data_IF_096868307928
#
_entry.id   IF_096868307928
#
_cell.length_a   1.000
_cell.length_b   1.000
_cell.length_c   1.000
_cell.angle_alpha   90.00
_cell.angle_beta   90.00
_cell.angle_gamma   90.00
#
_symmetry.space_group_name_H-M   'P 1'
#
loop_
_entity.id
_entity.type
_entity.pdbx_description
1 polymer ?
#
# COMPACT_ATOMS: atom_id res chain seq x y z
N UNK A 1 -3.71 16.72 -10.86
CA UNK A 1 -3.34 17.83 -10.38
C UNK A 1 -3.01 18.27 -8.95
N UNK A 2 -2.80 19.30 -8.50
CA UNK A 2 -1.92 19.66 -6.90
C UNK A 2 -2.61 18.64 -6.07
N UNK A 3 -4.10 18.45 -6.35
CA UNK A 3 -4.65 18.02 -5.17
C UNK A 3 -4.44 16.63 -5.31
N UNK A 4 -3.98 15.84 -6.22
CA UNK A 4 -3.64 14.37 -6.24
C UNK A 4 -1.97 14.31 -5.42
N UNK A 5 -1.03 15.57 -5.92
CA UNK A 5 0.17 15.45 -5.59
C UNK A 5 -0.07 15.53 -3.66
N UNK A 6 -0.36 16.41 -3.30
CA UNK A 6 -0.81 16.44 -1.85
C UNK A 6 -1.57 15.08 -1.40
N UNK A 7 -2.34 14.54 -2.05
CA UNK A 7 -2.80 12.74 -1.28
C UNK A 7 -1.55 12.38 -1.18
N UNK A 8 -0.49 12.04 -2.48
CA UNK A 8 0.35 11.36 -2.24
C UNK A 8 1.31 11.39 -1.51
N UNK A 9 1.99 12.73 -1.23
CA UNK A 9 2.95 12.89 0.08
C UNK A 9 2.28 12.58 1.24
N UNK A 10 1.01 13.07 1.49
CA UNK A 10 0.36 12.63 2.75
C UNK A 10 0.56 10.84 3.38
N UNK A 11 0.40 10.07 2.29
CA UNK A 11 0.30 8.88 2.13
C UNK A 11 2.09 8.31 2.40
N UNK A 12 3.04 9.06 1.32
CA UNK A 12 4.09 9.02 1.99
C UNK A 12 4.43 9.41 3.50
N UNK A 13 4.51 10.61 4.00
CA UNK A 13 4.54 10.39 5.12
C UNK A 13 4.35 9.35 6.01
N UNK A 14 3.17 8.59 6.16
CA UNK A 14 2.60 7.70 7.05
C UNK A 14 3.67 6.81 6.54
N UNK A 15 3.77 6.16 5.30
CA UNK A 15 5.20 5.14 4.84
C UNK A 15 5.90 5.28 5.33
N UNK A 16 6.77 6.77 5.51
CA UNK A 16 7.89 6.86 6.39
C UNK A 16 7.80 6.59 8.06
N UNK A 17 6.98 7.26 8.76
CA UNK A 17 6.43 7.33 10.23
C UNK A 17 6.45 5.53 10.42
N UNK A 18 6.07 5.14 9.58
CA UNK A 18 5.91 3.63 10.05
C UNK A 18 6.71 2.48 9.34
N UNK A 19 7.71 2.59 8.63
CA UNK A 19 9.08 2.28 7.60
C UNK A 19 7.97 1.33 6.62
N UNK A 20 7.46 1.39 6.29
CA UNK A 20 6.31 0.90 5.29
C UNK A 20 6.78 1.10 4.11
N UNK A 21 7.41 1.01 3.09
CA UNK A 21 7.50 1.24 1.58
C UNK A 21 6.35 1.48 0.95
N UNK A 22 6.11 2.24 0.07
CA UNK A 22 4.92 2.90 -0.55
C UNK A 22 4.64 1.59 -1.29
N UNK A 23 5.30 1.01 -2.53
CA UNK A 23 5.14 -0.29 -3.12
C UNK A 23 4.22 -1.37 -2.29
N UNK A 24 4.60 -1.42 -1.20
CA UNK A 24 4.47 -2.59 -0.21
C UNK A 24 2.95 -2.40 0.13
N UNK A 25 2.77 -1.47 0.24
CA UNK A 25 1.35 -0.87 0.88
C UNK A 25 0.50 -0.93 -0.63
N UNK A 26 1.18 -0.31 -1.64
CA UNK A 26 0.26 -0.38 -2.76
C UNK A 26 -0.10 -1.87 -3.22
N UNK A 27 0.78 -2.73 -3.05
CA UNK A 27 0.89 -4.18 -3.70
C UNK A 27 -0.14 -5.38 -2.85
N UNK A 28 -0.20 -5.07 -1.30
CA UNK A 28 -0.84 -5.58 -0.88
C UNK A 28 -2.16 -5.24 -0.29
N UNK A 29 -2.96 -3.53 -0.13
CA UNK A 29 -3.37 -2.91 0.02
C UNK A 29 -5.33 -3.47 -0.74
N UNK A 30 -4.81 -3.74 -2.31
CA UNK A 30 -6.15 -4.43 -2.50
C UNK A 30 -6.72 -6.34 -2.67
N UNK A 31 -5.40 -7.03 -1.72
CA UNK A 31 -5.64 -8.25 -1.51
C UNK A 31 -5.93 -8.79 -0.42
N UNK A 32 -6.28 -7.69 1.02
CA UNK A 32 -7.17 -7.14 1.92
C UNK A 32 -8.71 -7.57 1.32
N UNK A 33 -9.04 -7.15 -0.26
CA UNK A 33 -10.41 -7.70 -0.33
C UNK A 33 -10.77 -9.12 -0.30
N UNK A 34 -11.75 -9.20 -0.18
CA UNK A 34 -11.77 -10.99 -0.38
C UNK A 34 -12.61 -11.01 -1.82
N UNK A 35 -13.08 -10.12 -2.39
CA UNK A 35 -13.11 -10.43 -3.64
C UNK A 35 -11.93 -10.14 -4.82
N UNK A 36 -11.15 -10.04 -4.21
CA UNK A 36 -9.72 -9.61 -5.65
C UNK A 36 -9.06 -11.21 -4.98
N UNK A 37 -9.14 -11.94 -6.17
CA UNK A 37 -7.96 -13.19 -6.05
C UNK A 37 -6.66 -12.39 -6.40
N UNK A 38 -6.30 -11.76 -6.86
CA UNK A 38 -4.68 -11.35 -7.11
C UNK A 38 -4.23 -9.81 -7.79
N UNK A 39 -3.10 -9.27 -7.49
CA UNK A 39 -2.85 -8.23 -8.07
C UNK A 39 -1.60 -8.31 -9.16
N UNK A 40 -1.45 -8.11 -10.29
CA UNK A 40 -0.82 -7.97 -11.04
C UNK A 40 0.22 -6.59 -11.05
N UNK A 41 1.37 -6.74 -10.48
CA UNK A 41 2.81 -5.81 -10.68
C UNK A 41 2.71 -5.87 -12.13
N UNK A 42 3.54 -4.55 -13.14
CA UNK A 42 4.84 -5.07 -13.64
C UNK A 42 6.17 -5.30 -13.12
N UNK A 43 6.59 -6.15 -13.96
CA UNK A 43 7.92 -6.61 -14.15
C UNK A 43 8.70 -6.84 -15.28
N UNK A 44 8.75 -6.19 -15.94
CA UNK A 44 9.47 -5.82 -17.02
C UNK A 44 10.88 -6.43 -16.83
N UNK A 45 11.77 -6.38 -16.10
CA UNK A 45 12.81 -7.20 -15.71
C UNK A 45 12.83 -8.07 -14.59
N UNK A 46 13.55 -9.15 -14.60
CA UNK A 46 13.48 -10.67 -13.59
C UNK A 46 13.88 -9.43 -12.23
N UNK A 47 14.78 -8.51 -12.16
CA UNK A 47 14.82 -8.08 -10.72
C UNK A 47 13.44 -7.14 -9.87
N UNK A 48 12.47 -7.04 -11.52
CA UNK A 48 11.29 -5.97 -10.59
C UNK A 48 10.55 -7.59 -10.14
N UNK A 49 10.64 -8.90 -10.49
CA UNK A 49 9.91 -9.43 -10.24
C UNK A 49 10.43 -10.07 -8.48
N UNK A 50 11.35 -10.02 -8.48
CA UNK A 50 11.98 -10.16 -7.58
C UNK A 50 11.93 -9.29 -6.16
N UNK A 51 11.91 -7.97 -6.57
CA UNK A 51 11.32 -7.04 -6.14
C UNK A 51 10.13 -6.96 -5.43
N UNK A 52 8.81 -7.44 -6.45
CA UNK A 52 7.52 -7.68 -6.17
C UNK A 52 7.58 -8.51 -4.83
N UNK A 53 7.94 -9.72 -4.88
CA UNK A 53 7.70 -10.85 -4.04
C UNK A 53 8.66 -10.28 -2.77
N UNK A 54 9.53 -9.55 -2.42
CA UNK A 54 10.40 -8.94 -1.38
C UNK A 54 8.78 -7.71 -0.54
N UNK A 55 8.36 -6.94 -1.77
CA UNK A 55 7.20 -6.18 -1.17
C UNK A 55 6.57 -6.63 -0.28
N UNK A 56 6.07 -8.02 -1.20
CA UNK A 56 4.80 -8.93 -0.88
C UNK A 56 5.05 -9.41 0.66
N UNK A 57 6.40 -9.74 1.02
CA UNK A 57 6.90 -10.35 2.10
C UNK A 57 6.57 -9.58 3.35
N UNK A 58 6.94 -8.13 3.28
CA UNK A 58 6.66 -7.17 4.13
C UNK A 58 5.40 -6.88 5.15
N UNK A 59 5.83 -7.26 6.28
CA UNK A 59 4.56 -7.50 7.32
C UNK A 59 4.53 -5.85 7.67
N UNK A 60 2.88 -5.88 7.03
CA UNK A 60 2.29 -4.48 7.55
C UNK A 60 1.24 -4.23 8.44
N UNK A 61 1.59 -3.36 9.43
CA UNK A 61 0.75 -3.91 10.80
C UNK A 61 -0.41 -3.24 10.78
N UNK A 62 -1.44 -3.09 11.20
CA UNK A 62 -2.96 -2.91 10.91
C UNK A 62 -2.89 -1.45 11.75
N UNK A 63 -1.98 -1.45 12.46
CA UNK A 63 -2.07 0.17 12.60
C UNK A 63 -2.23 1.50 11.65
N UNK A 64 -0.98 0.45 10.77
CA UNK A 64 -0.48 1.73 9.62
C UNK A 64 -1.93 1.74 8.71
N UNK A 65 -2.71 0.86 8.12
CA UNK A 65 -3.87 0.78 7.60
C UNK A 65 -5.00 1.81 8.57
N UNK A 66 -5.52 1.36 9.55
CA UNK A 66 -5.71 2.38 10.92
C UNK A 66 -5.85 3.97 10.33
N UNK A 67 -4.55 4.00 10.63
CA UNK A 67 -3.99 5.29 10.33
C UNK A 67 -4.44 6.39 8.92
N UNK A 68 -4.16 5.75 7.80
CA UNK A 68 -4.67 6.21 6.56
C UNK A 68 -6.47 6.25 6.21
N UNK A 69 -7.15 5.33 7.45
CA UNK A 69 -8.81 5.39 7.50
C UNK A 69 -8.70 6.59 8.45
N UNK A 70 -8.17 6.82 9.40
CA UNK A 70 -8.83 8.25 10.25
C UNK A 70 -8.04 9.23 9.68
N UNK A 71 -6.91 9.52 8.60
CA UNK A 71 -6.62 10.58 7.97
C UNK A 71 -7.13 10.77 6.62
N UNK A 72 -8.19 9.94 6.47
CA UNK A 72 -9.12 9.93 5.03
C UNK A 72 -8.34 9.75 4.04
N UNK A 73 -7.49 8.96 3.99
CA UNK A 73 -6.51 8.54 2.79
C UNK A 73 -7.00 7.02 2.52
N UNK A 74 -7.40 6.52 3.30
CA UNK A 74 -8.10 5.59 2.88
C UNK A 74 -9.69 5.65 3.00
N UNK A 75 -10.93 5.10 2.35
CA UNK A 75 -12.17 5.27 3.06
C UNK A 75 -11.97 4.30 4.21
N UNK A 76 -12.93 4.31 5.37
CA UNK A 76 -13.24 4.09 6.33
C UNK A 76 -13.85 2.30 6.40
N UNK A 77 -14.58 1.90 5.27
CA UNK A 77 -14.80 1.06 5.17
C UNK A 77 -14.10 -0.01 4.32
N UNK A 78 -12.93 0.60 3.67
CA UNK A 78 -12.13 -0.45 2.89
C UNK A 78 -11.81 -1.29 3.47
N UNK A 79 -11.47 -2.97 3.22
CA UNK A 79 -10.96 -4.10 3.76
C UNK A 79 -9.71 -3.76 4.29
N UNK A 80 -8.99 -4.17 5.21
CA UNK A 80 -7.68 -3.66 5.17
C UNK A 80 -6.64 -4.79 6.41
N UNK A 81 -5.70 -5.87 6.33
CA UNK A 81 -5.47 -6.82 6.80
C UNK A 81 -4.11 -6.51 7.98
#
# INVERSE_FOLDING_TARGET
SEEMRKKVQSIEVICEDHGIPLKAAALQFPLAHPQVSSVIPGALRAAQVNENLEMLKIHIPLEFWLELKQTGLLHPEAPVA
#
